data_IF_110585609724
#
_entry.id   IF_110585609724
#
_cell.length_a   1.000
_cell.length_b   1.000
_cell.length_c   1.000
_cell.angle_alpha   90.00
_cell.angle_beta   90.00
_cell.angle_gamma   90.00
#
_symmetry.space_group_name_H-M   'P 1'
#
loop_
_entity.id
_entity.type
_entity.pdbx_description
1 polymer ?
#
# COMPACT_ATOMS: atom_id res chain seq x y z
N UNK A 1 -16.54 1.04 22.65
CA UNK A 1 -16.19 -0.06 21.37
C UNK A 1 -15.33 0.18 20.05
N UNK A 2 -15.26 0.93 19.60
CA UNK A 2 -14.39 1.86 18.02
C UNK A 2 -12.93 1.27 18.38
N UNK A 3 -12.40 0.92 19.56
CA UNK A 3 -10.70 1.23 19.96
C UNK A 3 -10.51 -0.62 20.39
N UNK A 4 -11.59 -1.48 20.62
CA UNK A 4 -11.48 -2.79 20.85
C UNK A 4 -11.46 -3.63 18.96
N UNK A 5 -12.56 -2.93 18.52
CA UNK A 5 -12.37 -3.40 17.04
C UNK A 5 -11.02 -2.66 16.64
N UNK A 6 -11.05 -1.79 16.41
CA UNK A 6 -9.53 -0.99 15.87
C UNK A 6 -7.93 -1.92 16.58
N UNK A 7 -8.05 -2.27 18.01
CA UNK A 7 -7.15 -3.32 17.96
C UNK A 7 -7.33 -4.40 17.61
N UNK A 8 -8.15 -5.25 16.90
CA UNK A 8 -8.53 -6.56 16.29
C UNK A 8 -8.21 -6.19 15.16
N UNK A 9 -8.31 -5.08 14.50
CA UNK A 9 -8.08 -4.82 13.28
C UNK A 9 -6.48 -4.63 12.76
N UNK A 10 -5.98 -4.73 13.83
CA UNK A 10 -4.55 -3.55 13.90
C UNK A 10 -3.18 -4.95 13.44
N UNK A 11 -3.78 -6.10 13.54
CA UNK A 11 -2.72 -6.96 13.37
C UNK A 11 -2.23 -7.51 14.10
N UNK A 12 -2.48 -7.02 15.50
CA UNK A 12 -1.49 -7.71 16.64
C UNK A 12 -2.06 -8.96 17.65
N UNK A 13 -2.60 -9.72 16.97
CA UNK A 13 -3.46 -10.71 17.65
C UNK A 13 -2.35 -11.68 16.64
N UNK A 14 -2.54 -11.56 15.16
CA UNK A 14 -2.17 -12.65 14.50
C UNK A 14 -0.27 -12.84 14.68
N UNK A 15 0.03 -11.50 15.04
CA UNK A 15 1.65 -11.39 15.17
C UNK A 15 2.17 -12.08 16.33
N UNK A 16 0.57 -12.17 17.72
CA UNK A 16 0.94 -12.67 18.82
C UNK A 16 1.09 -14.41 18.82
N UNK A 17 0.23 -14.76 17.68
CA UNK A 17 -0.16 -16.26 17.54
C UNK A 17 0.91 -16.99 16.93
N UNK A 18 1.52 -15.96 15.61
CA UNK A 18 2.85 -16.48 14.83
C UNK A 18 4.22 -16.34 15.88
N UNK A 19 3.97 -15.78 17.79
CA UNK A 19 5.16 -15.25 18.48
C UNK A 19 6.15 -14.22 18.22
N UNK A 20 5.96 -13.25 16.74
CA UNK A 20 6.72 -12.43 16.45
C UNK A 20 6.61 -10.70 17.39
N UNK A 21 5.44 -11.40 18.27
CA UNK A 21 6.03 -9.97 19.45
C UNK A 21 6.76 -10.06 20.39
N UNK A 22 7.00 -8.83 20.64
CA UNK A 22 8.32 -8.50 21.70
C UNK A 22 6.98 -8.92 23.09
N UNK A 23 8.16 -9.58 24.65
CA UNK A 23 7.32 -10.10 25.04
C UNK A 23 6.72 -9.54 26.22
N UNK A 24 6.91 -7.91 26.68
CA UNK A 24 6.12 -6.95 26.80
C UNK A 24 4.45 -6.58 26.24
N UNK A 25 4.68 -6.33 24.67
CA UNK A 25 3.38 -6.89 24.04
C UNK A 25 2.73 -8.03 24.21
N UNK A 26 3.14 -9.32 24.45
CA UNK A 26 2.47 -10.54 24.24
C UNK A 26 1.74 -10.56 25.20
N UNK A 27 2.17 -10.13 26.97
CA UNK A 27 1.92 -9.96 28.00
C UNK A 27 0.75 -9.20 28.14
N UNK A 28 0.78 -7.52 27.26
CA UNK A 28 -0.21 -6.70 26.96
C UNK A 28 -1.76 -7.42 26.49
N UNK A 29 -0.94 -8.67 25.24
CA UNK A 29 -2.20 -9.49 24.49
C UNK A 29 -3.03 -10.30 25.53
N UNK A 30 -2.41 -11.29 25.99
CA UNK A 30 -2.91 -11.85 27.28
C UNK A 30 -3.76 -11.44 28.29
N UNK A 31 -3.00 -10.37 29.25
CA UNK A 31 -4.29 -9.06 29.77
C UNK A 31 -5.05 -8.90 29.19
N UNK A 32 -5.14 -8.05 27.97
CA UNK A 32 -6.42 -7.99 27.13
C UNK A 32 -7.27 -9.10 26.84
N UNK A 33 -6.65 -9.95 26.84
CA UNK A 33 -7.61 -11.40 26.25
C UNK A 33 -8.35 -12.01 27.64
N UNK A 34 -7.93 -11.60 28.95
CA UNK A 34 -7.99 -12.12 29.73
C UNK A 34 -9.51 -11.33 30.70
N UNK A 35 -9.84 -10.06 29.87
CA UNK A 35 -10.43 -8.94 30.16
C UNK A 35 -11.71 -8.86 29.30
N UNK A 36 -11.39 -9.32 28.03
CA UNK A 36 -12.02 -9.40 26.59
C UNK A 36 -12.34 -10.97 26.41
N UNK A 37 -13.23 -10.92 26.26
CA UNK A 37 -14.21 -11.88 25.48
C UNK A 37 -13.73 -11.94 24.02
N UNK A 38 -14.34 -10.71 23.05
CA UNK A 38 -14.22 -10.78 21.51
C UNK A 38 -12.42 -11.03 21.44
N UNK A 39 -11.49 -10.45 22.28
CA UNK A 39 -10.23 -11.02 21.85
C UNK A 39 -9.81 -12.29 21.75
N UNK A 40 -10.29 -12.83 23.25
CA UNK A 40 -10.22 -14.59 22.79
C UNK A 40 -10.65 -15.14 21.89
N UNK A 41 -12.02 -14.92 21.87
CA UNK A 41 -12.73 -15.32 20.31
C UNK A 41 -11.96 -15.19 18.87
N UNK A 42 -11.40 -13.93 18.88
CA UNK A 42 -10.80 -13.76 17.86
C UNK A 42 -9.40 -14.56 17.85
N UNK A 43 -8.52 -14.56 18.88
CA UNK A 43 -7.29 -15.40 18.92
C UNK A 43 -7.22 -17.18 18.65
N UNK A 44 -8.80 -17.47 18.74
CA UNK A 44 -9.37 -18.96 19.29
C UNK A 44 -9.14 -18.93 17.33
N UNK A 45 -9.87 -18.26 16.95
CA UNK A 45 -10.28 -18.36 15.44
C UNK A 45 -8.72 -17.85 14.36
N UNK A 46 -8.15 -17.45 15.04
CA UNK A 46 -6.74 -17.00 14.02
C UNK A 46 -5.72 -18.50 14.54
N UNK A 47 -5.99 -19.08 15.73
CA UNK A 47 -5.45 -20.35 16.12
C UNK A 47 -5.79 -21.63 15.58
N UNK A 48 -7.40 -21.85 14.73
CA UNK A 48 -7.53 -22.76 14.26
C UNK A 48 -7.23 -22.61 12.72
N UNK A 49 -7.21 -21.40 12.28
CA UNK A 49 -6.95 -21.20 11.06
C UNK A 49 -5.66 -21.65 10.66
N UNK A 50 -4.93 -21.47 11.78
CA UNK A 50 -3.11 -21.72 11.63
C UNK A 50 -2.85 -23.01 12.03
N UNK A 51 -3.71 -23.63 12.79
CA UNK A 51 -3.79 -25.28 13.28
C UNK A 51 -4.14 -26.07 11.78
N UNK A 52 -5.21 -25.41 10.65
CA UNK A 52 -5.86 -26.30 9.65
C UNK A 52 -4.71 -26.22 8.41
N UNK A 53 -3.93 -24.78 8.43
CA UNK A 53 -3.22 -24.78 7.82
C UNK A 53 -1.93 -25.42 7.50
N UNK A 54 -1.53 -25.47 9.11
CA UNK A 54 -0.42 -26.53 9.36
C UNK A 54 -0.76 -27.62 9.11
N UNK A 55 -2.11 -28.38 9.37
CA UNK A 55 -2.34 -30.01 9.00
C UNK A 55 -2.27 -29.89 7.41
N UNK A 56 -2.67 -28.84 6.51
CA UNK A 56 -2.93 -29.21 5.85
C UNK A 56 -0.99 -29.63 4.58
N UNK A 57 -0.44 -29.11 5.46
CA UNK A 57 1.12 -28.94 5.13
C UNK A 57 1.78 -29.37 6.03
N UNK A 58 1.34 -30.65 6.60
CA UNK A 58 1.85 -31.66 7.69
C UNK A 58 2.87 -32.57 6.89
N UNK A 59 4.45 -31.97 7.70
CA UNK A 59 5.37 -33.11 7.10
C UNK A 59 5.98 -34.55 8.32
N UNK A 60 5.61 -35.43 7.50
CA UNK A 60 5.55 -36.99 8.55
C UNK A 60 6.85 -36.67 9.01
N UNK A 61 7.19 -36.71 10.44
CA UNK A 61 8.55 -36.96 10.98
C UNK A 61 9.19 -37.94 10.92
N UNK A 62 10.69 -38.19 11.50
CA UNK A 62 11.24 -39.36 10.94
C UNK A 62 10.79 -40.47 12.50
N UNK A 63 10.44 -41.95 12.27
CA UNK A 63 10.32 -42.82 12.57
C UNK A 63 10.82 -42.87 14.59
N UNK A 64 12.77 -42.33 14.38
CA UNK A 64 13.34 -42.45 15.94
C UNK A 64 12.84 -41.17 16.40
N UNK A 65 12.19 -40.05 16.29
CA UNK A 65 11.55 -38.98 17.26
C UNK A 65 9.98 -39.73 17.95
N UNK A 66 9.41 -40.25 17.46
CA UNK A 66 7.98 -40.68 18.06
C UNK A 66 9.02 -42.12 19.43
N UNK A 67 9.75 -42.52 18.94
CA UNK A 67 10.94 -43.51 20.38
C UNK A 67 11.44 -42.49 21.22
N UNK A 68 12.17 -41.80 20.39
CA UNK A 68 12.57 -40.62 21.71
C UNK A 68 12.08 -39.84 22.27
N UNK A 69 10.54 -39.42 21.90
CA UNK A 69 9.23 -38.49 23.10
C UNK A 69 9.11 -38.95 23.53
N UNK A 70 8.21 -40.80 23.45
CA UNK A 70 7.43 -41.55 24.53
C UNK A 70 8.65 -42.20 25.53
N UNK A 71 10.19 -42.34 25.29
CA UNK A 71 11.53 -42.42 26.38
C UNK A 71 11.52 -41.16 27.02
N UNK A 72 11.33 -40.06 26.64
CA UNK A 72 11.23 -38.62 27.59
C UNK A 72 10.35 -38.48 28.05
N UNK A 73 9.51 -39.56 27.91
CA UNK A 73 8.12 -39.09 28.57
C UNK A 73 7.57 -40.14 29.78
N UNK A 74 8.57 -40.46 29.64
CA UNK A 74 8.55 -42.29 30.85
C UNK A 74 7.27 -43.48 30.03
N UNK A 75 6.68 -43.45 28.93
CA UNK A 75 5.65 -43.88 28.54
C UNK A 75 6.56 -45.02 28.07
N UNK A 76 7.03 -46.14 28.66
CA UNK A 76 7.43 -47.39 27.80
C UNK A 76 6.50 -48.35 27.20
N UNK A 77 7.10 -48.84 26.38
CA UNK A 77 5.76 -50.10 25.10
C UNK A 77 6.11 -51.09 26.62
N UNK A 78 5.65 -51.32 28.02
CA UNK A 78 5.89 -52.47 28.44
C UNK A 78 4.26 -51.58 29.26
N UNK A 79 3.55 -52.15 28.22
CA UNK A 79 2.19 -52.38 28.97
C UNK A 79 2.06 -54.27 28.20
N UNK A 80 2.15 -54.96 29.30
CA UNK A 80 2.05 -56.72 29.06
C UNK A 80 0.24 -57.03 27.95
N UNK A 81 1.02 -57.22 26.78
CA UNK A 81 -0.14 -58.30 26.18
C UNK A 81 -0.30 -59.61 27.42
N UNK A 82 -1.24 -59.11 28.00
CA UNK A 82 -2.09 -60.65 28.79
C UNK A 82 -2.56 -61.63 27.78
N UNK A 83 -2.06 -62.61 27.32
CA UNK A 83 -2.40 -64.08 26.74
C UNK A 83 -4.21 -64.07 26.87
N UNK A 84 -5.34 -63.02 26.76
CA UNK A 84 -6.08 -63.91 27.18
C UNK A 84 -6.75 -65.68 26.76
N UNK A 85 -6.60 -66.39 27.28
CA UNK A 85 -6.67 -67.91 27.87
C UNK A 85 -8.15 -67.99 27.07
N UNK A 86 -8.34 -68.78 25.85
CA UNK A 86 -9.98 -68.93 25.61
C UNK A 86 -10.18 -70.38 25.99
N UNK A 87 -11.14 -70.32 26.64
CA UNK A 87 -11.44 -71.73 26.99
C UNK A 87 -11.92 -72.72 25.39
N UNK A 88 -11.82 -73.26 24.86
CA UNK A 88 -12.27 -74.05 24.15
C UNK A 88 -13.78 -74.94 24.26
N UNK A 89 -14.65 -74.50 24.09
CA UNK A 89 -16.06 -75.20 24.30
C UNK A 89 -16.34 -75.87 22.59
N UNK A 90 -17.18 -76.94 22.54
CA UNK A 90 -17.41 -77.53 21.81
C UNK A 90 -18.13 -77.18 20.60
N UNK A 91 -17.88 -77.06 19.60
CA UNK A 91 -18.92 -76.67 18.35
C UNK A 91 -19.86 -77.78 18.42
N UNK A 92 -20.93 -77.09 18.40
CA UNK A 92 -22.10 -77.51 17.93
C UNK A 92 -22.60 -76.50 16.69
N UNK A 93 -22.44 -76.94 15.34
CA UNK A 93 -22.86 -75.86 13.93
C UNK A 93 -24.34 -75.72 14.11
N UNK A 94 -24.83 -74.83 14.47
CA UNK A 94 -25.90 -74.27 14.10
C UNK A 94 -26.14 -73.68 13.08
N UNK A 95 -26.88 -74.16 11.65
CA UNK A 95 -26.79 -73.83 10.64
C UNK A 95 -27.76 -72.39 10.56
N UNK A 96 -27.42 -71.04 10.98
CA UNK A 96 -27.57 -69.90 10.68
C UNK A 96 -28.58 -69.32 9.00
N UNK A 97 -29.28 -69.48 8.74
CA UNK A 97 -29.74 -69.31 7.70
C UNK A 97 -29.66 -67.52 7.25
N UNK A 98 -29.18 -67.37 6.25
CA UNK A 98 -28.77 -65.77 6.19
C UNK A 98 -30.28 -65.55 5.70
N UNK A 99 -30.85 -64.56 6.94
CA UNK A 99 -31.91 -63.94 6.87
C UNK A 99 -31.66 -62.71 5.48
N UNK A 100 -32.81 -62.72 4.11
CA UNK A 100 -32.39 -61.90 3.26
C UNK A 100 -33.79 -60.99 3.64
N UNK A 101 -32.33 -59.37 3.78
CA UNK A 101 -32.33 -58.46 4.66
C UNK A 101 -33.15 -57.37 3.95
N UNK A 102 -34.15 -57.69 3.25
CA UNK A 102 -35.64 -56.68 2.19
C UNK A 102 -35.76 -55.57 2.67
N UNK A 103 -35.85 -55.18 3.93
CA UNK A 103 -36.23 -53.91 4.74
C UNK A 103 -34.55 -53.15 4.47
N UNK A 104 -33.57 -53.40 4.25
CA UNK A 104 -32.37 -52.47 4.40
C UNK A 104 -32.14 -51.60 3.18
N UNK A 105 -32.67 -52.10 1.93
CA UNK A 105 -32.89 -51.04 0.88
C UNK A 105 -33.77 -50.20 0.57
N UNK A 106 -34.57 -50.05 1.21
CA UNK A 106 -35.57 -48.95 1.13
C UNK A 106 -35.20 -47.65 2.23
N UNK A 107 -34.51 -47.89 3.10
CA UNK A 107 -33.90 -46.99 4.07
C UNK A 107 -32.18 -46.53 3.12
N UNK A 108 -32.04 -47.33 2.57
CA UNK A 108 -30.84 -46.36 2.04
C UNK A 108 -31.18 -45.89 0.42
N UNK A 109 -32.54 -46.37 -0.01
CA UNK A 109 -33.00 -45.48 -1.09
C UNK A 109 -33.17 -43.98 -0.83
N UNK A 110 -34.00 -43.68 0.63
CA UNK A 110 -34.25 -42.88 0.93
C UNK A 110 -33.29 -41.52 1.84
N UNK A 111 -32.03 -42.54 2.49
CA UNK A 111 -30.40 -41.93 2.62
C UNK A 111 -29.98 -41.36 1.24
N UNK A 112 -29.88 -42.46 -0.35
CA UNK A 112 -29.36 -41.74 -1.43
C UNK A 112 -30.51 -40.38 -1.76
N UNK A 113 -31.95 -40.10 -1.94
CA UNK A 113 -32.55 -39.20 -1.76
C UNK A 113 -32.17 -38.29 -1.00
N UNK A 114 -31.66 -38.15 0.66
CA UNK A 114 -31.77 -36.67 1.25
C UNK A 114 -30.24 -36.64 0.93
N UNK A 115 -29.13 -37.49 0.68
CA UNK A 115 -27.99 -36.89 0.39
C UNK A 115 -27.54 -36.28 -1.70
N UNK A 116 -28.60 -36.76 -2.21
CA UNK A 116 -28.63 -35.59 -3.71
C UNK A 116 -29.27 -34.57 -3.03
N UNK A 117 -30.52 -34.36 -2.28
CA UNK A 117 -31.05 -32.98 -1.86
C UNK A 117 -30.35 -32.10 -1.01
N UNK A 118 -29.37 -32.90 -0.16
CA UNK A 118 -28.15 -31.94 0.25
C UNK A 118 -27.22 -31.71 0.13
N UNK A 119 -26.90 -32.03 -1.32
CA UNK A 119 -25.96 -32.08 -2.14
C UNK A 119 -26.18 -30.43 -3.13
N UNK A 120 -27.72 -30.88 -3.21
CA UNK A 120 -27.77 -29.93 -4.24
C UNK A 120 -28.04 -28.55 -3.26
N UNK A 121 -28.56 -28.55 -2.36
CA UNK A 121 -28.55 -27.57 -1.38
C UNK A 121 -27.27 -26.84 -1.38
N UNK A 122 -26.49 -27.31 -1.15
CA UNK A 122 -24.54 -27.21 -0.44
C UNK A 122 -24.24 -26.65 -1.95
N UNK A 123 -24.58 -27.24 -3.26
CA UNK A 123 -24.23 -26.60 -4.46
C UNK A 123 -24.59 -25.06 -4.67
N UNK A 124 -25.73 -24.90 -4.65
CA UNK A 124 -26.76 -24.27 -4.92
C UNK A 124 -26.09 -22.84 -3.37
N UNK A 125 -25.43 -22.67 -2.33
CA UNK A 125 -25.38 -21.98 -1.01
C UNK A 125 -23.83 -21.78 -2.04
N UNK A 126 -22.61 -22.69 -2.12
CA UNK A 126 -20.98 -22.64 -2.42
C UNK A 126 -21.29 -21.55 -3.70
N UNK A 127 -22.67 -21.77 -4.72
CA UNK A 127 -22.44 -20.68 -6.44
C UNK A 127 -22.69 -18.96 -5.43
N UNK A 128 -24.03 -19.00 -4.28
CA UNK A 128 -24.30 -17.99 -4.11
C UNK A 128 -23.38 -17.04 -3.15
N UNK A 129 -22.62 -17.90 -2.22
CA UNK A 129 -21.30 -17.69 -2.19
C UNK A 129 -20.43 -17.12 -2.50
N UNK A 130 -19.42 -17.75 -3.77
CA UNK A 130 -19.11 -17.13 -4.38
C UNK A 130 -19.18 -16.12 -5.54
N UNK A 131 -20.49 -16.05 -5.96
CA UNK A 131 -20.87 -15.04 -6.40
C UNK A 131 -20.79 -13.44 -5.58
N UNK A 132 -21.51 -13.92 -4.13
CA UNK A 132 -20.85 -12.45 -3.33
C UNK A 132 -19.66 -12.35 -3.60
N UNK A 133 -19.16 -13.35 -3.15
CA UNK A 133 -17.14 -12.65 -2.84
C UNK A 133 -16.90 -12.53 -4.06
N UNK A 134 -17.17 -12.29 -5.28
CA UNK A 134 -16.63 -12.03 -6.52
C UNK A 134 -17.28 -10.52 -6.33
N UNK A 135 -18.65 -10.13 -6.17
CA UNK A 135 -19.18 -8.54 -6.52
C UNK A 135 -17.88 -8.11 -5.69
N UNK A 136 -18.03 -8.90 -3.95
CA UNK A 136 -17.30 -8.20 -3.28
C UNK A 136 -15.98 -8.11 -3.35
N UNK A 137 -15.32 -8.49 -4.24
CA UNK A 137 -14.18 -8.27 -5.05
C UNK A 137 -13.86 -7.38 -6.05
N UNK A 138 -14.92 -7.07 -6.77
CA UNK A 138 -14.84 -5.92 -7.72
C UNK A 138 -15.31 -4.65 -6.87
N UNK A 139 -16.08 -4.87 -6.06
CA UNK A 139 -16.43 -3.64 -5.25
C UNK A 139 -15.37 -2.99 -4.48
N UNK A 140 -14.38 -3.87 -3.89
CA UNK A 140 -13.36 -3.43 -3.27
C UNK A 140 -12.02 -3.08 -4.68
N UNK A 141 -11.94 -3.44 -5.61
CA UNK A 141 -11.09 -3.20 -6.88
C UNK A 141 -11.68 -1.73 -7.32
N UNK A 142 -12.98 -1.47 -7.23
CA UNK A 142 -13.49 -0.10 -7.32
C UNK A 142 -13.11 0.91 -6.40
N UNK A 143 -13.32 0.41 -5.67
CA UNK A 143 -12.71 1.16 -3.97
C UNK A 143 -11.96 1.95 -4.65
N UNK A 144 -10.72 0.90 -4.29
CA UNK A 144 -9.15 0.94 -4.69
C UNK A 144 -9.47 2.22 -5.45
N UNK A 145 -10.07 2.21 -6.81
CA UNK A 145 -9.43 3.04 -7.69
C UNK A 145 -10.10 4.15 -7.91
N UNK A 146 -11.40 4.65 -6.64
CA UNK A 146 -11.93 5.73 -6.32
C UNK A 146 -10.84 6.76 -5.58
N UNK A 147 -10.63 5.22 -4.33
CA UNK A 147 -9.37 6.24 -3.65
C UNK A 147 -8.34 6.92 -4.55
N UNK A 148 -8.29 6.31 -5.32
CA UNK A 148 -7.02 6.74 -5.62
C UNK A 148 -6.78 7.99 -6.85
N UNK A 149 -8.29 8.04 -7.55
CA UNK A 149 -8.87 9.26 -7.81
C UNK A 149 -8.70 10.83 -6.97
N UNK A 150 -9.79 10.15 -5.77
CA UNK A 150 -9.93 11.36 -5.08
C UNK A 150 -8.19 11.45 -4.37
N UNK A 151 -7.68 10.44 -3.86
CA UNK A 151 -6.11 11.63 -3.47
C UNK A 151 -5.64 12.14 -4.78
N UNK A 152 -5.72 12.11 -5.66
CA UNK A 152 -5.16 12.98 -7.12
C UNK A 152 -5.88 13.82 -7.38
N UNK A 153 -7.15 14.08 -7.11
CA UNK A 153 -7.77 15.14 -7.30
C UNK A 153 -7.21 15.93 -5.70
N UNK A 154 -7.52 15.56 -4.93
CA UNK A 154 -7.18 16.54 -3.52
C UNK A 154 -5.70 16.94 -3.59
N UNK A 155 -4.89 16.33 -3.98
CA UNK A 155 -3.26 16.80 -4.20
C UNK A 155 -3.26 17.73 -5.22
N UNK A 156 -4.35 17.32 -6.17
CA UNK A 156 -4.43 18.79 -7.16
C UNK A 156 -4.89 20.00 -6.76
N UNK A 157 -5.81 19.82 -5.79
CA UNK A 157 -6.52 21.06 -5.29
C UNK A 157 -5.65 21.73 -4.51
N UNK A 158 -4.92 21.17 -3.12
CA UNK A 158 -3.71 21.41 -2.08
C UNK A 158 -2.66 21.88 -3.39
N UNK A 159 -2.62 21.26 -4.42
CA UNK A 159 -1.20 22.15 -5.01
C UNK A 159 -1.66 23.50 -5.85
N UNK A 160 -3.12 23.59 -6.15
CA UNK A 160 -3.75 24.91 -6.92
C UNK A 160 -3.78 25.84 -5.71
N UNK A 161 -4.44 25.03 -4.28
CA UNK A 161 -4.17 26.19 -3.40
C UNK A 161 -3.14 27.10 -2.67
N UNK A 162 -2.23 26.10 -2.93
CA UNK A 162 -0.76 27.06 -2.85
C UNK A 162 -0.38 28.18 -3.77
N UNK A 163 -0.90 27.78 -4.73
CA UNK A 163 -0.06 28.62 -6.71
C UNK A 163 -1.15 29.88 -5.70
N UNK A 164 -2.52 29.88 -5.64
CA UNK A 164 -3.44 30.81 -4.87
C UNK A 164 -2.50 31.73 -3.72
N UNK A 165 -2.18 31.22 -3.15
CA UNK A 165 -2.16 31.71 -1.61
C UNK A 165 -0.88 32.58 -1.84
N UNK A 166 0.44 31.94 -2.94
CA UNK A 166 1.23 32.75 -3.38
C UNK A 166 1.04 34.09 -4.05
N UNK A 167 -0.25 33.51 -4.44
CA UNK A 167 -0.55 35.28 -5.66
C UNK A 167 -1.26 35.58 -4.16
N UNK A 168 -1.56 35.31 -3.28
CA UNK A 168 -2.48 36.38 -2.21
C UNK A 168 -1.31 37.38 -1.62
N UNK A 169 0.17 36.26 -1.32
CA UNK A 169 0.97 36.63 -0.70
C UNK A 169 1.52 38.12 -1.32
N UNK A 170 1.92 37.07 -2.78
CA UNK A 170 2.68 38.66 -3.49
C UNK A 170 1.39 39.78 -4.00
N UNK A 171 0.35 40.32 -3.57
CA UNK A 171 -0.66 41.25 -4.19
C UNK A 171 -0.18 42.10 -2.27
N UNK A 172 -0.60 41.20 -1.34
CA UNK A 172 -0.54 41.85 0.15
C UNK A 172 0.41 42.90 0.49
N UNK A 173 1.70 42.00 -0.04
CA UNK A 173 2.73 42.78 0.27
C UNK A 173 3.79 43.67 -0.57
N UNK A 174 4.57 44.64 -0.25
CA UNK A 174 5.28 45.78 -1.13
C UNK A 174 7.06 44.98 -0.97
N UNK A 175 6.80 43.87 -0.32
CA UNK A 175 7.73 42.87 -0.37
C UNK A 175 8.41 42.35 -1.36
N UNK A 176 7.43 41.91 -2.55
CA UNK A 176 8.22 41.01 -3.67
C UNK A 176 8.43 42.21 -5.14
N UNK A 177 9.53 42.19 -5.56
CA UNK A 177 9.65 43.06 -6.54
C UNK A 177 9.56 42.69 -7.74
N UNK A 178 9.13 43.07 -8.93
CA UNK A 178 9.21 42.42 -10.23
C UNK A 178 10.41 42.84 -11.41
N UNK A 179 11.06 41.80 -11.43
CA UNK A 179 12.54 41.60 -12.29
C UNK A 179 11.78 41.84 -13.86
N UNK A 180 11.59 42.46 -14.81
CA UNK A 180 11.32 42.48 -16.07
C UNK A 180 12.52 41.95 -16.73
N UNK A 181 12.56 40.74 -17.34
CA UNK A 181 13.93 40.63 -17.96
C UNK A 181 12.95 40.53 -19.37
N UNK A 182 14.42 40.84 -20.53
CA UNK A 182 13.94 41.40 -21.92
C UNK A 182 14.88 40.30 -22.56
N UNK A 183 14.39 40.06 -23.58
CA UNK A 183 15.11 39.54 -24.99
C UNK A 183 16.61 40.19 -25.01
N UNK A 184 17.39 38.85 -25.48
CA UNK A 184 18.69 39.09 -25.79
C UNK A 184 18.94 38.77 -27.34
N UNK A 185 20.05 38.92 -27.79
CA UNK A 185 20.72 38.73 -29.22
C UNK A 185 20.02 37.56 -30.09
N UNK A 186 20.22 36.75 -29.34
CA UNK A 186 19.26 35.22 -29.91
C UNK A 186 17.60 34.97 -29.67
N UNK A 187 17.15 36.12 -29.05
CA UNK A 187 15.40 36.07 -28.99
C UNK A 187 15.63 37.28 -28.82
N UNK A 188 15.14 38.63 -29.68
CA UNK A 188 14.87 39.69 -29.39
C UNK A 188 13.40 39.91 -28.84
N UNK A 189 12.44 39.23 -29.43
CA UNK A 189 11.17 39.36 -28.61
C UNK A 189 11.27 38.82 -27.20
N UNK A 190 11.89 38.09 -26.85
CA UNK A 190 11.79 36.85 -25.70
C UNK A 190 10.79 38.14 -24.29
N UNK A 191 10.62 37.81 -23.46
CA UNK A 191 10.02 38.70 -22.13
C UNK A 191 9.91 37.52 -21.17
N UNK A 192 9.64 37.67 -19.79
CA UNK A 192 9.37 37.29 -18.95
C UNK A 192 9.77 38.19 -17.20
N UNK A 193 8.69 37.70 -16.44
CA UNK A 193 8.90 38.33 -15.38
C UNK A 193 9.38 37.17 -14.52
N UNK A 194 10.38 37.84 -13.32
CA UNK A 194 10.12 36.63 -12.29
C UNK A 194 10.14 38.23 -10.69
N UNK A 195 9.59 37.17 -10.14
CA UNK A 195 9.01 37.53 -8.68
C UNK A 195 9.64 37.09 -8.09
N UNK A 196 10.56 38.64 -6.90
CA UNK A 196 11.63 37.99 -5.36
C UNK A 196 11.01 38.58 -4.84
N UNK A 197 10.95 37.95 -3.29
CA UNK A 197 11.07 38.56 -2.40
C UNK A 197 12.26 38.78 -1.42
N UNK A 198 12.63 39.67 -1.37
CA UNK A 198 13.76 40.20 -0.69
C UNK A 198 14.04 39.24 1.16
N UNK A 199 12.90 39.55 1.07
CA UNK A 199 12.52 39.16 2.93
C UNK A 199 12.94 37.64 3.04
N UNK A 200 11.97 36.79 2.55
CA UNK A 200 11.54 35.50 2.66
C UNK A 200 12.72 34.97 1.24
N UNK A 201 12.95 35.18 0.57
CA UNK A 201 14.43 34.82 -0.57
C UNK A 201 13.18 34.02 -1.66
N UNK A 202 12.07 34.05 -1.64
CA UNK A 202 10.99 33.20 -2.51
C UNK A 202 11.06 34.05 -3.93
N UNK A 203 11.59 33.56 -4.94
CA UNK A 203 11.63 33.14 -6.53
C UNK A 203 10.44 32.76 -7.22
N UNK A 204 10.22 33.43 -8.07
CA UNK A 204 8.83 32.77 -8.77
C UNK A 204 8.47 33.40 -9.77
N UNK A 205 7.94 32.43 -10.98
CA UNK A 205 8.42 32.75 -12.04
C UNK A 205 7.14 32.73 -12.70
N UNK A 206 6.15 33.65 -13.41
CA UNK A 206 4.81 33.35 -14.02
C UNK A 206 4.85 32.52 -15.73
N UNK A 207 4.45 31.33 -15.60
CA UNK A 207 3.95 31.32 -17.17
C UNK A 207 3.66 31.27 -18.05
N UNK A 208 2.00 31.94 -17.53
CA UNK A 208 1.06 33.00 -18.34
C UNK A 208 1.84 34.00 -18.76
N UNK A 209 2.42 34.54 -18.56
CA UNK A 209 3.17 35.68 -18.49
C UNK A 209 4.99 36.45 -18.92
N UNK A 210 5.08 34.88 -19.49
CA UNK A 210 6.22 34.59 -20.17
C UNK A 210 5.71 34.59 -21.63
N UNK A 211 6.93 34.71 -22.68
CA UNK A 211 6.79 34.43 -24.34
C UNK A 211 8.52 34.04 -24.50
N UNK A 212 8.57 32.99 -24.04
CA UNK A 212 9.61 32.71 -24.34
C UNK A 212 9.58 31.68 -25.53
N UNK A 213 10.73 31.22 -26.36
CA UNK A 213 10.63 30.11 -27.77
C UNK A 213 10.15 29.14 -27.57
N UNK A 214 9.71 27.89 -27.90
CA UNK A 214 9.63 26.72 -27.61
C UNK A 214 10.55 25.89 -27.39
N UNK A 215 11.42 25.30 -26.46
CA UNK A 215 12.62 24.61 -26.08
C UNK A 215 12.48 23.41 -27.17
N UNK A 216 13.45 22.96 -27.96
CA UNK A 216 13.00 21.42 -28.46
C UNK A 216 13.22 20.42 -27.37
N UNK A 217 12.86 18.85 -27.93
CA UNK A 217 13.11 17.67 -26.84
C UNK A 217 14.43 17.50 -26.58
N UNK A 218 15.32 17.91 -26.32
CA UNK A 218 16.84 18.13 -25.94
C UNK A 218 17.35 19.03 -24.79
N UNK A 219 16.60 20.68 -24.69
CA UNK A 219 16.81 21.18 -24.18
C UNK A 219 16.03 21.84 -23.17
N UNK A 220 16.18 22.51 -22.09
CA UNK A 220 15.18 23.11 -20.69
C UNK A 220 15.69 24.19 -20.71
N UNK A 221 14.96 25.24 -20.65
CA UNK A 221 15.12 27.09 -20.02
C UNK A 221 15.76 26.41 -18.40
N UNK A 222 16.68 27.33 -17.74
CA UNK A 222 17.45 27.37 -16.82
C UNK A 222 17.28 28.69 -16.14
N UNK A 223 17.11 29.60 -15.04
CA UNK A 223 17.19 30.08 -14.33
C UNK A 223 18.19 30.63 -13.39
N UNK A 224 19.09 31.75 -13.63
CA UNK A 224 20.06 31.83 -13.03
C UNK A 224 20.04 33.25 -12.30
N UNK A 225 20.58 34.16 -11.09
CA UNK A 225 20.78 34.39 -10.01
C UNK A 225 22.37 35.22 -10.45
N UNK A 226 22.57 36.35 -10.83
CA UNK A 226 24.06 37.25 -10.44
C UNK A 226 24.10 37.71 -9.23
N UNK A 227 24.93 36.75 -8.61
CA UNK A 227 25.37 37.31 -7.23
C UNK A 227 27.21 37.31 -7.27
N UNK A 228 27.65 38.96 -6.88
CA UNK A 228 28.80 39.14 -7.04
C UNK A 228 29.58 38.87 -8.00
N UNK A 229 28.66 38.74 -9.60
CA UNK A 229 29.58 38.75 -10.68
C UNK A 229 29.28 36.89 -11.44
N UNK A 230 28.79 36.28 -10.48
CA UNK A 230 28.52 34.94 -10.42
C UNK A 230 27.15 34.12 -10.71
N UNK A 231 27.42 33.17 -11.95
CA UNK A 231 26.35 33.23 -11.72
C UNK A 231 25.34 31.71 -10.48
N UNK A 232 24.40 31.95 -10.56
CA UNK A 232 23.96 30.66 -9.08
C UNK A 232 22.68 30.27 -9.74
N UNK A 233 22.82 29.00 -10.00
CA UNK A 233 21.25 28.12 -10.62
C UNK A 233 20.32 28.39 -9.99
N UNK A 234 19.21 29.06 -10.02
CA UNK A 234 17.72 28.87 -9.80
C UNK A 234 16.88 27.72 -9.74
N UNK A 235 17.37 26.88 -10.89
CA UNK A 235 16.30 25.79 -11.20
C UNK A 235 16.09 25.57 -13.02
N UNK A 236 15.62 24.72 -13.19
CA UNK A 236 15.66 24.46 -14.65
C UNK A 236 13.68 24.03 -14.71
N UNK A 237 13.22 24.79 -16.18
CA UNK A 237 12.03 25.05 -16.01
C UNK A 237 11.77 24.65 -17.99
N UNK A 238 10.32 24.43 -18.10
CA UNK A 238 10.28 24.34 -19.78
C UNK A 238 9.14 23.42 -20.13
N UNK A 239 9.93 22.39 -20.12
CA UNK A 239 9.24 20.81 -20.69
C UNK A 239 8.37 20.11 -19.60
N UNK A 240 8.45 19.69 -18.64
CA UNK A 240 8.10 18.43 -17.13
C UNK A 240 6.70 19.51 -16.54
N UNK A 241 6.99 21.26 -17.22
CA UNK A 241 6.25 21.69 -16.21
C UNK A 241 4.57 22.33 -17.00
N UNK A 242 4.95 21.77 -18.32
CA UNK A 242 3.71 22.29 -19.23
C UNK A 242 2.20 21.54 -18.96
N UNK A 243 2.75 20.64 -18.13
CA UNK A 243 1.53 20.00 -18.02
C UNK A 243 1.00 20.47 -16.32
N UNK A 244 2.12 20.86 -15.48
CA UNK A 244 1.51 21.37 -14.32
C UNK A 244 0.72 23.24 -14.47
N UNK A 245 -0.40 22.57 -14.25
CA UNK A 245 -1.49 23.91 -14.86
C UNK A 245 -1.19 24.85 -13.36
N UNK A 246 -0.32 25.38 -13.20
CA UNK A 246 0.39 26.12 -12.35
C UNK A 246 0.96 27.66 -13.00
N UNK A 247 -0.18 29.10 -12.65
CA UNK A 247 0.35 30.04 -13.46
C UNK A 247 1.65 30.40 -13.38
N UNK A 248 1.64 30.10 -11.81
CA UNK A 248 3.39 30.54 -11.18
C UNK A 248 4.22 29.24 -10.64
N UNK A 249 5.81 29.36 -11.20
CA UNK A 249 6.12 28.13 -10.69
C UNK A 249 7.50 29.06 -9.75
N UNK A 250 7.33 27.97 -8.58
CA UNK A 250 8.91 28.31 -7.57
C UNK A 250 9.52 27.81 -7.86
N UNK A 251 10.79 28.81 -7.41
CA UNK A 251 12.12 28.24 -7.63
C UNK A 251 13.36 28.29 -6.66
N UNK A 252 14.40 28.42 -6.78
CA UNK A 252 15.40 27.48 -5.58
C UNK A 252 15.33 29.25 -5.36
N UNK A 253 15.34 29.60 -3.71
CA UNK A 253 15.58 30.73 -2.52
C UNK A 253 16.86 31.48 -2.73
N UNK A 254 16.95 32.99 -2.66
CA UNK A 254 17.95 33.23 -2.97
C UNK A 254 18.00 35.02 -2.64
N UNK A 255 19.05 35.09 -1.88
CA UNK A 255 19.14 36.16 -0.36
C UNK A 255 19.47 37.45 -1.48
N UNK A 256 20.02 37.31 -2.44
CA UNK A 256 20.80 38.80 -3.12
C UNK A 256 21.51 38.17 -4.48
N UNK A 257 20.86 39.29 -5.40
CA UNK A 257 20.70 39.17 -6.98
C UNK A 257 21.03 40.16 -7.30
N UNK A 258 22.35 40.76 -8.26
CA UNK A 258 22.19 41.80 -8.90
C UNK A 258 21.60 41.95 -10.14
N UNK A 259 21.18 40.55 -10.96
CA UNK A 259 20.48 40.36 -12.12
C UNK A 259 20.06 38.90 -12.14
N UNK A 260 19.09 38.80 -13.03
CA UNK A 260 18.49 37.57 -12.98
C UNK A 260 18.45 37.00 -14.98
N UNK A 261 18.81 35.78 -15.26
CA UNK A 261 18.76 35.66 -16.45
C UNK A 261 18.42 34.35 -16.86
N UNK A 262 18.17 33.70 -17.94
CA UNK A 262 17.78 32.76 -18.48
C UNK A 262 18.82 32.32 -19.65
N UNK A 263 18.89 30.96 -19.34
CA UNK A 263 19.45 30.56 -21.06
C UNK A 263 18.91 29.12 -21.07
N UNK A 264 19.01 28.66 -22.07
CA UNK A 264 18.56 27.47 -23.08
C UNK A 264 19.56 26.56 -22.51
N UNK A 265 19.09 25.38 -21.95
CA UNK A 265 20.59 24.33 -21.24
C UNK A 265 19.94 22.85 -21.85
N UNK A 266 20.82 21.96 -21.95
CA UNK A 266 20.45 20.61 -21.65
C UNK A 266 19.48 20.38 -20.93
N UNK A 267 18.91 18.72 -21.54
CA UNK A 267 18.00 18.47 -20.14
C UNK A 267 18.89 18.20 -18.91
N UNK A 268 18.10 18.59 -18.21
CA UNK A 268 18.33 18.64 -16.29
C UNK A 268 19.36 19.71 -16.45
N UNK A 269 19.42 20.79 -17.11
CA UNK A 269 20.23 22.04 -17.20
C UNK A 269 21.94 21.86 -16.78
N UNK A 270 22.42 23.43 -16.94
CA UNK A 270 24.19 23.19 -16.67
C UNK A 270 24.69 23.58 -15.65
N UNK A 271 26.25 23.59 -15.38
CA UNK A 271 26.61 23.76 -14.05
C UNK A 271 27.07 25.42 -14.12
N UNK A 272 27.19 25.97 -15.13
CA UNK A 272 26.97 27.23 -15.61
C UNK A 272 26.21 27.50 -17.18
N UNK A 273 25.82 28.47 -17.20
CA UNK A 273 25.11 29.30 -17.99
C UNK A 273 25.92 29.28 -19.60
N UNK A 274 25.05 28.52 -20.06
CA UNK A 274 25.71 28.72 -22.24
C UNK A 274 25.38 29.80 -22.12
N UNK A 275 26.40 30.64 -22.30
CA UNK A 275 26.13 32.03 -22.89
C UNK A 275 25.72 32.70 -24.18
N UNK A 276 26.20 31.75 -25.18
CA UNK A 276 25.50 31.58 -26.07
C UNK A 276 23.79 31.83 -26.29
N UNK A 277 23.26 31.13 -25.39
CA UNK A 277 22.18 30.49 -25.09
C UNK A 277 21.21 31.61 -24.25
N UNK A 278 21.81 32.64 -23.78
CA UNK A 278 21.13 33.52 -22.92
C UNK A 278 19.81 34.15 -23.96
N UNK A 279 18.82 34.04 -23.62
CA UNK A 279 17.05 34.42 -23.94
C UNK A 279 16.84 35.47 -23.18
N UNK A 280 17.09 35.82 -21.70
CA UNK A 280 16.10 36.81 -21.60
C UNK A 280 17.41 37.29 -20.40
N UNK A 281 17.22 38.34 -19.92
CA UNK A 281 18.13 38.89 -19.04
C UNK A 281 17.31 39.98 -18.44
N UNK A 282 17.42 40.57 -16.99
CA UNK A 282 16.29 41.51 -15.98
C UNK A 282 17.89 42.00 -14.83
N UNK A 283 18.07 43.41 -15.11
CA UNK A 283 19.16 43.91 -13.63
C UNK A 283 17.77 44.12 -12.23
N UNK A 284 18.35 44.14 -11.30
CA UNK A 284 17.76 44.21 -10.18
C UNK A 284 17.35 45.79 -9.26
#
# INVERSE_FOLDING_TARGET
MENLKAYIESGVLELYVLGDLSPQEALQVQELASQHQEIRNELAAIEDALEKYAMQNAVQPAAFVETKLFEKLGIGADEETEPVLIPSLPQETKIVQLENHSGKVKTLRYALVACIALLLMSTAALFITYSKLTDAHDQIASLNLDKQKFAGVVSKLEYSNQGLNNLVQMNESKEWATIKMKGQAISPQAKMNVYWNKKNKNVLINYLAMDLPKADAQHEYQLWAMVNGKPVSLGVFGKTDSTSKEALLKMQAIQDAQAFAVTLEPMGGSANPTMEKLTVMGGV
#
